data_IF_064354879609
#
_entry.id   IF_064354879609
#
_cell.length_a   1.000
_cell.length_b   1.000
_cell.length_c   1.000
_cell.angle_alpha   90.00
_cell.angle_beta   90.00
_cell.angle_gamma   90.00
#
_symmetry.space_group_name_H-M   'P 1'
#
loop_
_entity.id
_entity.type
_entity.pdbx_description
1 polymer ?
#
# COMPACT_ATOMS: atom_id res chain seq x y z
N UNK A 1 -67.56 27.68 37.84
CA UNK A 1 -66.48 26.79 37.95
C UNK A 1 -65.53 26.59 36.69
N UNK A 2 -64.72 26.76 36.79
CA UNK A 2 -63.62 26.65 35.32
C UNK A 2 -63.01 25.61 34.61
N UNK A 3 -63.62 25.53 33.58
CA UNK A 3 -63.29 24.30 33.08
C UNK A 3 -61.77 24.31 32.51
N UNK A 4 -60.57 23.92 33.30
CA UNK A 4 -59.25 23.41 32.33
C UNK A 4 -58.79 23.06 31.00
N UNK A 5 -58.30 23.68 30.20
CA UNK A 5 -58.08 22.83 28.67
C UNK A 5 -56.67 22.27 28.84
N UNK A 6 -56.82 20.83 28.37
CA UNK A 6 -55.61 19.94 28.57
C UNK A 6 -54.40 20.83 27.63
N UNK A 7 -52.97 20.70 28.08
CA UNK A 7 -52.06 21.17 27.58
C UNK A 7 -51.05 20.02 26.61
N UNK A 8 -51.08 20.37 25.67
CA UNK A 8 -50.97 20.04 23.99
C UNK A 8 -49.43 19.81 24.02
N UNK A 9 -48.32 18.94 24.52
CA UNK A 9 -47.25 18.66 24.92
C UNK A 9 -46.28 18.91 22.88
N UNK A 10 -46.17 20.50 23.00
CA UNK A 10 -45.32 20.61 22.00
C UNK A 10 -44.00 19.32 21.64
N UNK A 11 -44.10 18.88 20.78
CA UNK A 11 -43.07 17.98 20.34
C UNK A 11 -41.91 18.92 20.04
N UNK A 12 -40.38 18.77 20.93
CA UNK A 12 -39.62 19.17 20.45
C UNK A 12 -38.78 19.19 19.11
N UNK A 13 -39.02 20.35 18.61
CA UNK A 13 -38.35 20.29 16.83
C UNK A 13 -36.95 20.06 17.16
N UNK A 14 -36.82 18.70 16.64
CA UNK A 14 -34.93 18.38 17.12
C UNK A 14 -34.68 19.04 15.46
N UNK A 15 -33.68 19.99 15.86
CA UNK A 15 -33.14 20.96 14.97
C UNK A 15 -31.69 19.81 14.36
N UNK A 16 -31.94 19.18 13.41
CA UNK A 16 -31.20 18.74 12.37
C UNK A 16 -29.88 19.07 12.68
N UNK A 17 -28.77 19.44 12.78
CA UNK A 17 -27.41 19.96 12.75
C UNK A 17 -27.37 19.99 11.23
N UNK A 18 -27.56 20.88 10.23
CA UNK A 18 -27.65 20.98 8.92
C UNK A 18 -25.95 21.95 8.95
N UNK A 19 -24.59 20.76 8.91
CA UNK A 19 -23.83 20.42 8.34
C UNK A 19 -23.23 19.31 7.21
N UNK A 20 -23.86 19.62 6.26
CA UNK A 20 -23.57 18.39 5.18
C UNK A 20 -22.68 19.00 4.67
N UNK A 21 -21.67 19.18 5.01
CA UNK A 21 -20.25 19.42 4.52
C UNK A 21 -20.20 19.01 3.09
N UNK A 22 -20.15 19.65 2.01
CA UNK A 22 -20.07 19.49 0.26
C UNK A 22 -19.31 18.40 0.23
N UNK A 23 -19.25 17.46 -0.73
CA UNK A 23 -19.36 16.55 -1.00
C UNK A 23 -17.20 16.83 -1.04
N UNK A 24 -17.85 17.25 -1.98
CA UNK A 24 -15.91 18.27 -2.54
C UNK A 24 -15.24 18.92 -1.55
N UNK A 25 -15.95 19.90 -0.34
CA UNK A 25 -15.06 19.73 1.02
C UNK A 25 -14.73 19.24 1.47
N UNK A 26 -14.87 18.10 1.76
CA UNK A 26 -14.97 16.85 2.54
C UNK A 26 -12.97 16.21 1.67
N UNK A 27 -13.49 16.03 0.64
CA UNK A 27 -12.07 15.48 0.11
C UNK A 27 -10.29 16.61 0.41
N UNK A 28 -11.20 18.26 0.36
CA UNK A 28 -9.63 18.75 0.27
C UNK A 28 -9.34 19.28 1.58
N UNK A 29 -10.70 18.18 2.61
CA UNK A 29 -9.96 18.39 3.72
C UNK A 29 -9.27 16.93 4.74
N UNK A 30 -9.50 16.02 4.13
CA UNK A 30 -9.42 14.84 4.84
C UNK A 30 -8.45 14.21 4.06
N UNK A 31 -8.29 14.44 2.50
CA UNK A 31 -7.65 13.76 1.77
C UNK A 31 -5.89 14.08 2.23
N UNK A 32 -5.47 15.52 2.25
CA UNK A 32 -4.19 15.80 2.46
C UNK A 32 -3.98 15.41 3.79
N UNK A 33 -4.55 14.83 4.88
CA UNK A 33 -4.47 14.48 6.38
C UNK A 33 -4.18 12.54 5.73
N UNK A 34 -4.71 12.39 5.06
CA UNK A 34 -4.13 11.14 4.63
C UNK A 34 -3.23 10.45 3.62
N UNK A 35 -3.15 11.34 3.01
CA UNK A 35 -1.65 11.58 1.92
C UNK A 35 -0.64 11.67 2.64
N UNK A 36 -0.50 12.51 3.63
CA UNK A 36 0.59 12.66 4.16
C UNK A 36 0.66 11.70 5.33
N UNK A 37 0.04 11.15 6.09
CA UNK A 37 0.21 9.87 6.74
C UNK A 37 0.41 8.65 5.88
N UNK A 38 -0.22 8.38 4.67
CA UNK A 38 0.72 7.59 4.15
C UNK A 38 1.84 7.79 3.73
N UNK A 39 2.73 9.27 3.52
CA UNK A 39 3.80 9.68 2.74
C UNK A 39 4.90 9.27 3.98
N UNK A 40 4.38 9.57 5.30
CA UNK A 40 5.22 9.42 6.57
C UNK A 40 5.30 7.96 6.84
N UNK A 41 4.40 6.80 6.62
CA UNK A 41 4.57 5.82 6.79
C UNK A 41 5.79 5.13 5.61
N UNK A 42 5.61 5.76 4.56
CA UNK A 42 6.53 5.15 3.02
C UNK A 42 8.17 5.71 3.82
N UNK A 43 8.39 6.59 4.53
CA UNK A 43 9.30 7.41 4.76
C UNK A 43 10.03 7.40 6.45
N UNK A 44 9.23 6.12 7.07
CA UNK A 44 9.46 5.11 8.56
C UNK A 44 9.45 6.47 9.84
N UNK A 45 8.62 7.42 9.25
CA UNK A 45 8.40 8.31 10.23
C UNK A 45 6.88 8.35 10.65
N UNK A 46 6.30 6.97 10.88
CA UNK A 46 5.16 6.57 11.83
C UNK A 46 4.94 6.48 13.03
N UNK A 47 6.05 7.09 13.95
CA UNK A 47 5.76 6.98 15.09
C UNK A 47 5.28 8.63 15.74
N UNK A 48 5.25 9.87 14.58
CA UNK A 48 4.50 10.52 14.86
C UNK A 48 3.03 11.15 14.30
N UNK A 49 2.45 9.54 13.83
CA UNK A 49 1.26 9.79 13.59
C UNK A 49 0.27 9.17 14.44
N UNK A 50 -0.84 10.50 14.45
CA UNK A 50 -2.33 9.87 15.30
C UNK A 50 -3.14 8.89 14.26
N UNK A 51 -2.85 7.56 14.60
CA UNK A 51 -3.88 6.41 14.08
C UNK A 51 -5.24 6.98 14.39
N UNK A 52 -5.89 7.63 15.17
CA UNK A 52 -7.23 7.76 15.27
C UNK A 52 -7.71 8.86 13.95
N UNK A 53 -6.97 9.73 13.88
CA UNK A 53 -7.13 10.79 12.95
C UNK A 53 -7.18 10.50 11.55
N UNK A 54 -6.00 9.59 11.34
CA UNK A 54 -5.77 9.06 9.98
C UNK A 54 -6.92 8.30 9.80
N UNK A 55 -7.34 7.43 10.76
CA UNK A 55 -8.72 6.65 10.64
C UNK A 55 -9.62 7.18 10.38
N UNK A 56 -9.67 8.14 11.34
CA UNK A 56 -11.42 9.01 11.34
C UNK A 56 -11.02 9.57 9.70
N UNK A 57 -9.96 9.97 9.03
CA UNK A 57 -9.70 10.57 8.02
C UNK A 57 -10.26 9.85 6.45
N UNK A 58 -9.93 8.34 6.46
CA UNK A 58 -10.37 7.62 5.57
C UNK A 58 -12.05 7.32 6.04
N UNK A 59 -12.23 6.98 7.31
CA UNK A 59 -13.98 6.82 7.14
C UNK A 59 -14.46 7.86 7.01
N UNK A 60 -14.47 9.50 6.85
CA UNK A 60 -15.30 10.64 6.05
C UNK A 60 -15.31 10.20 4.47
N UNK A 61 -13.96 9.89 4.31
CA UNK A 61 -13.97 9.97 2.43
C UNK A 61 -14.63 9.06 2.05
N UNK A 62 -14.63 7.89 2.92
CA UNK A 62 -15.56 6.62 2.82
C UNK A 62 -17.17 6.90 2.77
N UNK A 63 -17.22 7.35 3.90
CA UNK A 63 -18.73 7.52 4.00
C UNK A 63 -19.31 8.65 3.17
N UNK A 64 -18.86 9.65 2.54
CA UNK A 64 -18.88 10.93 1.91
C UNK A 64 -18.41 10.38 0.46
N UNK A 65 -18.82 9.21 -0.12
CA UNK A 65 -18.74 8.90 -1.59
C UNK A 65 -17.30 9.03 -2.08
N UNK A 66 -16.16 9.58 -1.87
CA UNK A 66 -15.13 9.48 -2.20
C UNK A 66 -14.37 8.68 -2.58
N UNK A 67 -14.98 7.60 -1.73
CA UNK A 67 -13.60 5.82 -1.90
C UNK A 67 -13.34 5.50 -2.89
N UNK A 68 -13.90 6.06 -4.05
CA UNK A 68 -13.16 5.67 -5.53
C UNK A 68 -12.01 6.34 -5.78
N UNK A 69 -12.38 7.78 -5.63
CA UNK A 69 -10.67 8.70 -5.44
C UNK A 69 -9.73 8.22 -4.58
N UNK A 70 -10.36 8.39 -2.97
CA UNK A 70 -9.73 7.33 -1.95
C UNK A 70 -8.38 6.38 -2.64
N UNK A 71 -9.31 5.04 -3.08
CA UNK A 71 -8.55 4.00 -3.50
C UNK A 71 -7.47 4.15 -4.44
N UNK A 72 -7.86 5.03 -5.44
CA UNK A 72 -6.82 5.48 -6.36
C UNK A 72 -5.69 6.25 -6.05
N UNK A 73 -6.33 7.08 -5.25
CA UNK A 73 -4.99 8.21 -4.63
C UNK A 73 -4.16 7.23 -3.82
N UNK A 74 -4.53 6.69 -2.87
CA UNK A 74 -3.54 5.64 -2.37
C UNK A 74 -2.45 4.67 -3.55
N UNK A 75 -3.39 4.62 -4.12
CA UNK A 75 -2.45 3.12 -5.47
C UNK A 75 -1.60 3.89 -5.64
N UNK A 76 -1.84 5.03 -6.44
CA UNK A 76 -1.00 5.91 -7.34
C UNK A 76 0.27 6.75 -5.62
N UNK A 77 0.28 6.74 -4.76
CA UNK A 77 1.44 7.14 -4.03
C UNK A 77 1.88 6.17 -3.52
N UNK A 78 1.48 4.75 -3.48
CA UNK A 78 2.10 2.91 -3.54
C UNK A 78 2.85 2.93 -4.58
N UNK A 79 2.36 3.67 -5.61
CA UNK A 79 3.10 3.33 -7.28
C UNK A 79 4.73 3.69 -7.45
N UNK A 80 4.01 5.59 -6.61
CA UNK A 80 4.98 6.89 -6.73
C UNK A 80 6.34 6.49 -6.21
N UNK A 81 5.92 5.71 -4.69
CA UNK A 81 7.04 5.07 -3.98
C UNK A 81 7.90 4.13 -4.71
N UNK A 82 7.06 2.99 -5.07
CA UNK A 82 8.06 2.08 -5.57
C UNK A 82 8.98 2.20 -6.59
N UNK A 83 8.32 3.37 -7.72
CA UNK A 83 8.95 3.55 -8.57
C UNK A 83 9.97 4.06 -8.30
N UNK A 84 10.38 5.45 -7.69
CA UNK A 84 11.64 5.98 -6.71
C UNK A 84 12.54 4.65 -6.48
N UNK A 85 11.61 4.17 -5.31
CA UNK A 85 13.05 3.10 -4.94
C UNK A 85 13.68 2.16 -5.89
N UNK A 86 12.90 1.59 -7.13
CA UNK A 86 13.27 1.34 -7.93
C UNK A 86 14.45 1.75 -8.83
N UNK A 87 13.96 2.95 -9.20
CA UNK A 87 14.76 3.90 -9.97
C UNK A 87 15.90 4.30 -9.19
N UNK A 88 15.96 4.64 -7.87
CA UNK A 88 17.06 4.78 -7.57
C UNK A 88 18.21 3.82 -6.64
N UNK A 89 17.67 3.18 -6.20
CA UNK A 89 18.28 1.69 -5.60
C UNK A 89 18.20 0.42 -6.62
N UNK A 90 17.67 -0.11 -7.48
CA UNK A 90 17.59 -0.92 -8.23
C UNK A 90 18.35 -1.19 -9.17
N UNK A 91 17.76 -0.25 -10.25
CA UNK A 91 18.45 0.74 -11.49
C UNK A 91 19.56 0.66 -11.30
N UNK A 92 20.18 1.34 -11.01
CA UNK A 92 22.20 1.42 -10.87
C UNK A 92 23.14 0.27 -10.85
N UNK A 93 22.23 -0.99 -10.23
CA UNK A 93 22.34 -2.43 -9.46
C UNK A 93 22.38 -3.14 -10.97
N UNK A 94 21.68 -2.90 -11.95
CA UNK A 94 21.58 -3.65 -12.98
C UNK A 94 22.65 -3.83 -14.30
N UNK A 95 23.04 -2.20 -14.37
CA UNK A 95 23.69 -2.00 -14.98
C UNK A 95 25.27 -3.08 -14.96
N UNK A 96 25.61 -3.52 -13.83
CA UNK A 96 26.90 -3.88 -13.37
C UNK A 96 27.01 -5.19 -13.05
N UNK A 97 26.07 -5.76 -13.28
CA UNK A 97 26.11 -7.38 -13.00
C UNK A 97 26.95 -8.44 -13.24
N UNK A 98 27.68 -7.97 -14.25
CA UNK A 98 28.88 -9.09 -14.34
C UNK A 98 30.02 -9.04 -13.56
N UNK A 99 29.82 -8.40 -12.53
CA UNK A 99 30.69 -8.60 -10.91
C UNK A 99 29.61 -9.87 -10.20
N UNK A 100 30.08 -10.52 -9.98
CA UNK A 100 29.48 -11.71 -8.57
C UNK A 100 29.15 -10.40 -7.19
N UNK A 101 29.82 -10.23 -7.13
CA UNK A 101 29.54 -9.22 -5.56
C UNK A 101 28.31 -8.39 -5.91
N UNK A 102 28.59 -8.00 -6.94
CA UNK A 102 27.33 -6.70 -7.35
C UNK A 102 26.03 -7.13 -7.14
N UNK A 103 25.60 -8.64 -8.32
CA UNK A 103 24.48 -9.42 -8.22
C UNK A 103 24.12 -10.03 -6.97
N UNK A 104 24.58 -10.21 -5.93
CA UNK A 104 24.43 -10.28 -4.92
C UNK A 104 23.86 -9.32 -3.56
N UNK A 105 24.46 -8.43 -3.79
CA UNK A 105 23.87 -6.76 -3.62
C UNK A 105 22.56 -6.26 -4.10
N UNK A 106 22.53 -6.67 -5.35
CA UNK A 106 21.12 -6.66 -6.09
C UNK A 106 19.56 -7.48 -5.05
N UNK A 107 20.23 -8.81 -4.83
CA UNK A 107 19.10 -9.50 -4.11
C UNK A 107 19.02 -8.68 -2.81
N UNK A 108 19.92 -8.43 -1.69
CA UNK A 108 19.98 -7.53 -0.35
C UNK A 108 19.32 -6.36 -0.53
N UNK A 109 19.38 -5.87 -1.29
CA UNK A 109 18.31 -4.17 -2.03
C UNK A 109 17.36 -4.90 -2.15
N UNK A 110 16.84 -5.85 -3.03
CA UNK A 110 15.37 -6.32 -3.13
C UNK A 110 14.67 -6.54 -2.06
N UNK A 111 15.55 -6.97 -1.25
CA UNK A 111 14.71 -7.49 -0.01
C UNK A 111 14.46 -6.77 1.06
N UNK A 112 15.18 -5.68 1.17
CA UNK A 112 15.36 -4.61 1.89
C UNK A 112 14.27 -3.92 1.48
N UNK A 113 13.86 -3.67 0.31
CA UNK A 113 12.62 -2.62 -0.83
C UNK A 113 11.35 -3.57 -0.16
N UNK A 114 11.36 -4.57 -0.32
CA UNK A 114 10.23 -6.01 0.26
C UNK A 114 9.95 -5.61 1.30
N UNK A 115 10.81 -5.80 2.42
CA UNK A 115 10.63 -5.97 3.53
C UNK A 115 9.92 -4.56 4.46
N UNK A 116 10.39 -3.61 3.57
CA UNK A 116 10.17 -2.09 3.86
C UNK A 116 8.65 -1.83 3.20
N UNK A 117 8.24 -2.50 2.11
CA UNK A 117 7.09 -2.29 1.33
C UNK A 117 6.24 -2.88 2.18
N UNK A 118 6.23 -4.24 2.84
CA UNK A 118 5.51 -4.82 3.33
C UNK A 118 5.31 -4.13 5.15
N UNK A 119 5.87 -3.72 5.21
CA UNK A 119 5.98 -2.91 6.75
C UNK A 119 4.57 -1.74 6.64
N UNK A 120 5.01 -1.08 5.62
CA UNK A 120 4.03 0.03 5.05
C UNK A 120 2.99 -0.25 4.41
N UNK A 121 2.60 -1.42 3.60
CA UNK A 121 1.37 -2.20 3.45
C UNK A 121 0.54 -2.55 4.61
N UNK A 122 0.99 -2.82 5.78
CA UNK A 122 0.30 -3.51 6.93
C UNK A 122 -0.38 -2.29 7.76
N UNK A 123 1.04 -1.39 7.95
CA UNK A 123 0.55 0.11 8.51
C UNK A 123 -0.71 0.89 7.98
N UNK A 124 -0.30 0.11 6.95
CA UNK A 124 -1.62 1.60 5.58
C UNK A 124 -2.62 0.56 6.27
N UNK A 125 -3.01 -0.88 5.94
CA UNK A 125 -4.16 -1.84 6.23
C UNK A 125 -4.84 -1.40 7.65
N UNK A 126 -3.87 -0.56 8.54
CA UNK A 126 -4.51 -0.50 10.05
C UNK A 126 -5.52 0.94 9.37
N UNK A 127 -4.80 1.95 9.15
CA UNK A 127 -5.81 3.15 8.61
C UNK A 127 -7.03 3.21 7.78
N UNK A 128 -6.38 2.47 6.73
CA UNK A 128 -7.37 2.18 5.28
C UNK A 128 -8.26 0.79 5.51
N UNK A 129 -8.87 0.79 7.11
CA UNK A 129 -9.51 -0.56 7.53
C UNK A 129 -11.30 -0.03 6.83
N UNK A 130 -11.21 1.13 7.53
CA UNK A 130 -12.73 1.31 6.96
C UNK A 130 -13.01 1.23 4.67
N UNK A 131 -11.85 1.44 4.18
CA UNK A 131 -12.03 1.45 2.98
C UNK A 131 -11.86 -0.05 2.74
N UNK A 132 -11.39 -1.28 2.95
CA UNK A 132 -11.07 -2.22 3.01
C UNK A 132 -12.56 -3.32 3.11
N UNK A 133 -12.95 -2.40 4.65
CA UNK A 133 -14.32 -2.99 5.32
C UNK A 133 -15.59 -2.80 3.67
N UNK A 134 -15.69 -1.31 3.40
CA UNK A 134 -17.01 -1.26 2.80
C UNK A 134 -16.72 -0.59 1.15
N UNK A 135 -15.69 -0.42 0.97
CA UNK A 135 -15.58 0.09 -0.42
C UNK A 135 -15.33 -0.73 -1.41
N UNK A 136 -14.24 -1.27 -0.86
CA UNK A 136 -13.64 -2.86 -1.75
C UNK A 136 -14.33 -3.49 -1.94
N UNK A 137 -15.20 -4.42 -0.89
CA UNK A 137 -15.91 -5.46 -1.58
C UNK A 137 -16.88 -5.14 -2.52
N UNK A 138 -17.80 -4.10 -2.05
CA UNK A 138 -18.92 -3.48 -2.55
C UNK A 138 -18.15 -3.24 -4.29
N UNK A 139 -17.39 -2.96 -4.50
CA UNK A 139 -17.09 -2.42 -6.35
C UNK A 139 -16.27 -3.76 -6.66
N UNK A 140 -15.83 -5.09 -6.24
CA UNK A 140 -14.79 -5.87 -6.41
C UNK A 140 -13.31 -5.82 -6.56
N UNK A 141 -12.69 -4.79 -5.77
CA UNK A 141 -11.21 -4.50 -5.72
C UNK A 141 -10.95 -5.37 -4.89
N UNK A 142 -9.15 -4.95 -5.18
CA UNK A 142 -8.50 -5.70 -4.01
C UNK A 142 -8.42 -4.95 -2.79
N UNK A 143 -8.25 -6.00 -2.05
CA UNK A 143 -7.83 -4.80 -0.61
C UNK A 143 -6.65 -4.54 -0.70
N UNK A 144 -6.47 -3.39 0.77
CA UNK A 144 -4.59 -2.96 0.83
C UNK A 144 -3.35 -3.65 0.68
N UNK A 145 -3.82 -5.03 1.01
CA UNK A 145 -2.76 -5.70 1.36
C UNK A 145 -2.30 -6.67 -0.15
N UNK A 146 -3.32 -7.21 -0.76
CA UNK A 146 -3.40 -7.45 -1.46
C UNK A 146 -3.16 -6.77 -3.19
N UNK A 147 -3.55 -5.32 -3.27
CA UNK A 147 -2.83 -4.40 -4.02
C UNK A 147 -1.87 -4.21 -3.62
N UNK A 148 -1.59 -3.86 -2.31
CA UNK A 148 0.26 -3.90 -2.38
C UNK A 148 1.34 -5.04 -2.94
N UNK A 149 0.72 -6.11 -3.05
CA UNK A 149 1.54 -7.17 -3.37
C UNK A 149 1.25 -7.35 -5.13
N UNK A 150 0.38 -6.80 -5.42
CA UNK A 150 -0.02 -6.62 -7.55
C UNK A 150 0.74 -5.54 -7.88
N UNK A 151 0.85 -4.17 -6.77
CA UNK A 151 2.23 -3.33 -7.05
C UNK A 151 3.53 -3.50 -7.45
N UNK A 152 3.57 -4.11 -5.45
CA UNK A 152 5.45 -4.71 -5.65
C UNK A 152 5.56 -5.66 -6.93
N UNK A 153 4.66 -7.03 -7.54
CA UNK A 153 4.83 -7.35 -8.73
C UNK A 153 5.54 -6.59 -9.68
N UNK A 154 4.02 -5.46 -10.45
CA UNK A 154 4.38 -5.19 -11.65
C UNK A 154 5.26 -4.32 -11.62
N UNK A 155 5.51 -3.57 -10.71
CA UNK A 155 6.60 -2.07 -10.64
C UNK A 155 7.90 -2.76 -10.52
N UNK A 156 8.07 -3.30 -9.61
CA UNK A 156 9.58 -4.19 -8.90
C UNK A 156 10.01 -5.76 -10.02
N UNK A 157 9.32 -6.54 -9.79
CA UNK A 157 10.04 -7.53 -9.90
C UNK A 157 9.58 -8.10 -11.61
N UNK A 158 8.57 -7.93 -11.96
CA UNK A 158 7.79 -7.78 -13.43
C UNK A 158 7.59 -6.49 -13.97
N UNK A 159 8.64 -5.17 -13.94
CA UNK A 159 8.83 -4.35 -14.65
C UNK A 159 8.91 -4.47 -15.81
N UNK A 160 8.09 -3.45 -16.65
CA UNK A 160 8.57 -3.57 -18.12
C UNK A 160 9.35 -2.64 -18.62
N UNK A 161 10.11 -1.79 -18.12
CA UNK A 161 11.02 -0.48 -17.96
C UNK A 161 12.37 -1.41 -17.62
N UNK A 162 12.33 -1.71 -16.71
CA UNK A 162 13.78 -2.85 -16.16
C UNK A 162 13.80 -4.56 -15.75
N UNK A 163 14.71 -5.17 -16.40
CA UNK A 163 15.00 -6.71 -16.59
C UNK A 163 15.14 -6.70 -15.04
N UNK A 164 14.80 -6.79 -14.15
CA UNK A 164 14.65 -7.27 -12.77
C UNK A 164 14.02 -8.78 -12.43
N UNK A 165 13.51 -9.08 -12.97
CA UNK A 165 13.00 -10.26 -12.95
C UNK A 165 14.35 -11.27 -13.68
N UNK A 166 14.79 -10.79 -14.66
CA UNK A 166 15.54 -12.02 -15.48
C UNK A 166 17.25 -11.78 -14.82
N UNK A 167 17.45 -10.42 -14.35
CA UNK A 167 18.57 -10.21 -13.59
C UNK A 167 18.59 -11.12 -12.42
N UNK A 168 17.57 -11.39 -12.29
CA UNK A 168 17.24 -12.03 -10.44
C UNK A 168 16.86 -13.42 -10.91
N UNK A 169 16.97 -13.97 -11.49
CA UNK A 169 16.99 -15.16 -11.97
C UNK A 169 18.36 -15.47 -12.08
N UNK A 170 18.96 -14.91 -13.31
CA UNK A 170 20.36 -14.97 -13.39
C UNK A 170 20.96 -15.25 -11.86
N UNK A 171 21.38 -14.18 -11.25
CA UNK A 171 21.76 -14.20 -10.11
C UNK A 171 21.28 -14.94 -9.40
N UNK A 172 20.29 -15.96 -9.20
CA UNK A 172 19.96 -17.18 -8.15
C UNK A 172 20.39 -17.71 -8.25
N UNK A 173 20.45 -18.29 -9.74
CA UNK A 173 21.09 -19.46 -10.68
C UNK A 173 22.30 -19.60 -10.71
N UNK A 174 23.42 -18.55 -10.45
CA UNK A 174 24.78 -18.45 -10.33
C UNK A 174 25.17 -18.85 -8.78
N UNK A 175 24.73 -18.16 -7.61
CA UNK A 175 24.25 -18.44 -5.99
C UNK A 175 24.18 -19.70 -6.28
N UNK A 176 23.20 -21.00 -6.98
CA UNK A 176 23.20 -21.88 -6.29
C UNK A 176 23.80 -22.87 -7.01
N UNK A 177 24.73 -22.22 -8.48
CA UNK A 177 25.94 -22.91 -8.74
C UNK A 177 27.12 -22.44 -7.82
N UNK A 178 27.35 -21.69 -7.58
CA UNK A 178 28.75 -21.74 -6.69
C UNK A 178 28.20 -22.35 -5.13
N UNK A 179 27.49 -22.79 -5.16
CA UNK A 179 27.07 -23.52 -3.69
C UNK A 179 27.21 -24.70 -3.95
N UNK A 180 27.50 -25.30 -5.24
CA UNK A 180 27.23 -26.59 -5.69
C UNK A 180 28.80 -26.80 -6.03
N UNK A 181 29.55 -25.74 -6.38
CA UNK A 181 30.61 -25.81 -6.30
C UNK A 181 31.55 -25.44 -4.87
N UNK A 182 31.39 -25.71 -3.69
CA UNK A 182 31.75 -25.46 -2.75
C UNK A 182 32.10 -24.47 -2.37
N UNK A 183 31.55 -23.10 -2.76
CA UNK A 183 31.74 -21.64 -2.56
C UNK A 183 30.78 -21.47 -1.51
N UNK A 184 31.35 -20.56 -0.88
CA UNK A 184 30.34 -20.57 0.78
C UNK A 184 29.32 -19.24 0.11
N UNK A 185 27.94 -18.85 0.00
CA UNK A 185 27.09 -17.96 -0.32
C UNK A 185 26.34 -17.23 0.77
N UNK A 186 25.96 -16.04 0.74
CA UNK A 186 24.75 -16.10 1.55
C UNK A 186 23.39 -16.96 1.19
N UNK A 187 22.94 -17.98 1.65
CA UNK A 187 21.42 -18.73 1.52
C UNK A 187 20.73 -18.26 2.50
N UNK A 188 20.18 -17.46 3.39
CA UNK A 188 19.65 -16.46 3.87
C UNK A 188 18.86 -15.24 2.98
N UNK A 189 19.78 -14.94 2.28
CA UNK A 189 19.48 -13.75 1.40
C UNK A 189 18.80 -14.14 0.29
N UNK A 190 19.32 -15.81 -0.90
CA UNK A 190 18.84 -16.44 -1.58
C UNK A 190 17.34 -16.83 -1.23
N UNK A 191 17.49 -17.41 0.02
CA UNK A 191 16.17 -18.23 0.40
C UNK A 191 14.85 -16.91 0.94
N UNK A 192 15.14 -15.93 0.82
CA UNK A 192 14.31 -14.50 0.96
C UNK A 192 13.95 -14.40 -0.12
N UNK A 193 15.19 -14.34 -1.62
CA UNK A 193 14.43 -14.07 -2.59
C UNK A 193 13.45 -14.76 -3.50
N UNK A 194 14.01 -16.18 -3.06
CA UNK A 194 12.68 -17.21 -2.90
C UNK A 194 11.59 -16.94 -3.10
N UNK A 195 11.75 -16.96 -1.09
CA UNK A 195 10.40 -16.57 -0.54
C UNK A 195 9.39 -15.61 -1.27
N UNK A 196 10.34 -14.23 -1.49
CA UNK A 196 9.14 -12.97 -2.17
C UNK A 196 8.89 -13.36 -3.65
N UNK A 197 9.74 -14.54 -4.41
CA UNK A 197 8.82 -14.56 -5.68
C UNK A 197 7.62 -15.86 -5.28
N UNK A 198 7.80 -16.21 -4.22
CA UNK A 198 6.92 -17.32 -3.90
C UNK A 198 5.29 -16.37 -3.41
N UNK A 199 5.68 -15.38 -2.83
CA UNK A 199 4.13 -14.82 -2.15
C UNK A 199 3.61 -13.65 -3.06
N UNK A 200 4.22 -13.61 -4.55
CA UNK A 200 3.64 -12.77 -5.10
C UNK A 200 2.61 -13.52 -5.82
N UNK A 201 1.42 -12.67 -6.18
CA UNK A 201 0.35 -13.36 -7.00
C UNK A 201 0.65 -13.77 -8.20
N UNK A 202 -0.06 -14.70 -9.00
CA UNK A 202 0.15 -15.36 -10.14
C UNK A 202 -0.80 -14.02 -10.42
N UNK A 203 -0.31 -13.88 -12.39
CA UNK A 203 -0.87 -13.17 -12.84
C UNK A 203 -2.54 -13.80 -13.17
N UNK A 204 -3.44 -13.27 -12.57
CA UNK A 204 -4.71 -14.34 -12.75
C UNK A 204 -4.98 -13.58 -14.60
N UNK A 205 -5.04 -14.06 -15.69
CA UNK A 205 -5.88 -13.23 -16.83
C UNK A 205 -7.54 -13.03 -16.07
N UNK A 206 -7.54 -11.80 -16.59
CA UNK A 206 -8.68 -10.94 -16.61
C UNK A 206 -9.69 -11.88 -16.80
N UNK A 207 -10.60 -12.48 -15.99
CA UNK A 207 -11.69 -13.74 -15.34
C UNK A 207 -12.62 -12.76 -14.49
N UNK A 208 -13.58 -12.02 -14.84
CA UNK A 208 -15.10 -11.60 -14.82
C UNK A 208 -15.38 -10.25 -15.13
#
# INVERSE_FOLDING_TARGET
MSAMKPRVATRGKIRVPSRSLAMSEVWDKYWPILSNAIITIQQMQSSTLSFEENFRSTYHLVTYRQGERTYNGVKDLIQKFLQVEVRDKLVPLLDVVERSEQGVHLLKTLREIWLHHMTCIMLMGDILLHLDANYVPQNKMLKTFEMGLVLFRNIVVRSTENPILTTLQTILLDQIKQEREGISIDRSTVKSCIGILLELPEERPNTY
#
